data_IF_855125168637
#
_entry.id   IF_855125168637
#
_cell.length_a   1.000
_cell.length_b   1.000
_cell.length_c   1.000
_cell.angle_alpha   90.00
_cell.angle_beta   90.00
_cell.angle_gamma   90.00
#
_symmetry.space_group_name_H-M   'P 1'
#
loop_
_entity.id
_entity.type
_entity.pdbx_description
1 polymer ?
#
# COMPACT_ATOMS: atom_id res chain seq x y z
N UNK A 1 -5.35 2.75 6.29
CA UNK A 1 -6.81 2.60 6.19
C UNK A 1 -7.38 3.93 7.00
N UNK A 2 -7.07 4.34 8.23
CA UNK A 2 -6.97 4.81 9.22
C UNK A 2 -6.80 6.17 8.45
N UNK A 3 -5.92 6.96 7.52
CA UNK A 3 -5.19 8.19 7.11
C UNK A 3 -5.98 8.01 5.72
N UNK A 4 -6.99 7.39 5.03
CA UNK A 4 -7.98 7.08 3.89
C UNK A 4 -9.10 7.73 4.38
N UNK A 5 -9.67 7.91 5.78
CA UNK A 5 -11.14 8.24 6.23
C UNK A 5 -11.16 9.58 6.15
N UNK A 6 -9.58 10.42 5.84
CA UNK A 6 -9.17 11.30 6.48
C UNK A 6 -8.82 12.03 4.91
N UNK A 7 -8.85 11.32 3.81
CA UNK A 7 -8.37 11.63 2.71
C UNK A 7 -6.84 12.06 2.42
N UNK A 8 -5.68 11.41 3.13
CA UNK A 8 -4.27 11.84 3.93
C UNK A 8 -3.77 10.37 3.15
N UNK A 9 -4.08 9.08 2.30
CA UNK A 9 -3.75 8.04 2.06
C UNK A 9 -2.84 8.53 1.36
N UNK A 10 -2.32 9.02 0.22
CA UNK A 10 -1.27 9.33 -0.46
C UNK A 10 -0.19 9.71 0.21
N UNK A 11 -0.25 10.42 1.07
CA UNK A 11 0.73 11.38 2.04
C UNK A 11 1.27 10.55 2.84
N UNK A 12 0.12 9.17 4.03
CA UNK A 12 0.74 8.15 4.66
C UNK A 12 1.73 7.48 4.04
N UNK A 13 0.96 7.21 2.60
CA UNK A 13 1.54 6.07 1.64
C UNK A 13 3.16 6.45 1.39
N UNK A 14 3.76 7.98 1.24
CA UNK A 14 4.76 8.29 0.93
C UNK A 14 5.60 8.25 2.11
N UNK A 15 5.00 8.66 3.09
CA UNK A 15 5.76 8.64 4.50
C UNK A 15 6.27 7.80 4.85
N UNK A 16 5.59 6.50 4.95
CA UNK A 16 6.07 4.85 5.04
C UNK A 16 6.94 4.93 4.68
N UNK A 17 6.61 4.58 2.77
CA UNK A 17 8.11 4.18 2.08
C UNK A 17 9.51 5.38 2.31
N UNK A 18 9.43 6.21 2.21
CA UNK A 18 10.06 7.30 2.65
C UNK A 18 11.30 6.88 4.07
N UNK A 19 10.49 6.13 5.08
CA UNK A 19 10.55 5.93 6.59
C UNK A 19 10.89 4.08 6.43
N UNK A 20 10.97 3.50 5.59
CA UNK A 20 10.97 2.17 5.51
C UNK A 20 12.17 1.37 6.33
N UNK A 21 11.77 0.71 6.55
CA UNK A 21 13.15 -0.27 7.44
C UNK A 21 14.01 -0.70 7.06
N UNK A 22 15.54 -0.78 7.09
CA UNK A 22 16.59 -1.61 6.45
C UNK A 22 16.10 -3.09 6.61
N UNK A 23 15.77 -3.03 7.21
CA UNK A 23 15.49 -4.78 7.71
C UNK A 23 13.85 -4.79 8.06
N UNK A 24 13.65 -5.97 7.25
CA UNK A 24 12.24 -7.12 7.82
C UNK A 24 12.07 -6.88 9.11
N UNK A 25 11.12 -7.53 9.62
CA UNK A 25 10.94 -7.55 11.28
C UNK A 25 11.72 -6.74 12.13
N UNK A 26 12.06 -5.66 11.91
CA UNK A 26 12.70 -4.78 12.60
C UNK A 26 12.60 -4.36 13.80
N UNK A 27 11.02 -4.14 13.90
CA UNK A 27 10.14 -3.69 15.68
C UNK A 27 10.09 -2.85 14.61
N UNK A 28 10.08 -1.84 13.89
CA UNK A 28 10.11 -0.58 13.87
C UNK A 28 8.89 0.36 13.48
N UNK A 29 7.90 -0.57 12.96
CA UNK A 29 6.45 -0.18 12.52
C UNK A 29 5.78 -0.44 14.24
N UNK A 30 5.68 0.41 15.05
CA UNK A 30 4.61 0.77 16.15
C UNK A 30 3.45 1.37 16.12
N UNK A 31 2.36 1.28 17.05
CA UNK A 31 1.43 2.32 16.31
C UNK A 31 1.72 3.50 16.76
N UNK A 32 2.64 3.94 17.91
CA UNK A 32 3.48 5.27 18.17
C UNK A 32 4.17 6.16 16.97
N UNK A 33 5.22 5.24 16.26
CA UNK A 33 5.73 5.55 15.36
C UNK A 33 4.51 5.57 14.08
N UNK A 34 3.87 5.00 13.62
CA UNK A 34 3.09 5.40 12.94
C UNK A 34 1.92 6.52 12.83
N UNK A 35 1.66 7.00 14.08
CA UNK A 35 1.07 8.50 14.71
C UNK A 35 1.69 9.30 14.61
N UNK A 36 3.02 9.00 15.02
CA UNK A 36 4.19 10.39 15.05
C UNK A 36 4.34 10.72 13.18
N UNK A 37 4.20 9.44 12.37
CA UNK A 37 4.34 10.09 10.75
C UNK A 37 2.79 11.00 10.36
N UNK A 38 2.06 10.35 10.87
CA UNK A 38 0.72 10.50 10.63
C UNK A 38 0.67 12.21 11.08
N UNK A 39 1.27 12.81 12.10
CA UNK A 39 1.06 13.86 12.44
C UNK A 39 2.47 14.80 12.05
N UNK A 40 3.35 14.50 11.32
CA UNK A 40 4.25 15.12 10.09
C UNK A 40 3.34 15.19 8.60
N UNK A 41 2.41 14.57 8.53
CA UNK A 41 1.58 15.00 6.98
C UNK A 41 0.43 15.94 7.51
N UNK A 42 0.48 16.27 8.63
CA UNK A 42 -0.80 17.01 9.46
C UNK A 42 -1.87 16.00 9.52
N UNK A 43 -1.94 14.89 9.76
CA UNK A 43 -2.84 14.04 10.40
C UNK A 43 -2.87 14.07 11.78
N UNK A 44 -3.14 14.48 12.05
CA UNK A 44 -3.43 15.22 14.23
C UNK A 44 -4.79 15.03 14.89
N UNK A 45 -5.58 14.23 14.26
CA UNK A 45 -6.89 14.55 14.63
C UNK A 45 -7.03 13.18 15.67
N UNK A 46 -8.03 13.52 16.89
CA UNK A 46 -8.12 12.23 17.90
C UNK A 46 -8.92 10.87 16.90
N UNK A 47 -9.85 11.34 15.81
CA UNK A 47 -10.03 10.22 15.39
C UNK A 47 -8.92 9.48 14.45
N UNK A 48 -8.16 10.05 13.59
CA UNK A 48 -6.89 8.64 13.43
C UNK A 48 -6.00 8.28 14.27
N UNK A 49 -5.74 9.09 15.42
CA UNK A 49 -4.96 8.31 16.88
C UNK A 49 -5.49 7.71 17.31
N UNK A 50 -6.80 7.29 17.43
CA UNK A 50 -7.65 6.20 17.97
C UNK A 50 -7.98 5.40 17.30
N UNK A 51 -7.96 5.33 15.61
CA UNK A 51 -8.28 4.53 15.17
C UNK A 51 -6.79 3.36 14.71
N UNK A 52 -5.67 3.84 14.93
CA UNK A 52 -4.22 3.75 14.35
C UNK A 52 -4.64 2.49 15.99
N UNK A 53 -4.47 2.97 17.59
CA UNK A 53 -4.36 2.61 18.71
C UNK A 53 -4.81 1.32 18.67
N UNK A 54 -6.73 1.89 18.03
CA UNK A 54 -7.25 0.74 18.31
C UNK A 54 -7.38 -0.59 17.27
N UNK A 55 -6.58 -0.04 16.38
CA UNK A 55 -6.21 -1.26 15.10
C UNK A 55 -7.50 -1.27 14.52
N UNK A 56 -8.29 -0.67 14.43
CA UNK A 56 -9.88 -0.40 13.59
C UNK A 56 -9.88 -1.04 12.28
N UNK A 57 -8.73 -1.22 11.85
CA UNK A 57 -8.63 -1.60 10.23
C UNK A 57 -7.51 -3.36 9.96
N UNK A 58 -7.27 -3.70 11.24
CA UNK A 58 -6.48 -4.70 11.95
C UNK A 58 -7.12 -6.15 10.84
N UNK A 59 -8.35 -6.54 10.85
CA UNK A 59 -9.06 -7.56 10.15
C UNK A 59 -9.20 -7.23 8.67
N UNK A 60 -9.74 -6.05 8.49
CA UNK A 60 -9.41 -5.75 6.81
C UNK A 60 -8.18 -5.53 6.49
N UNK A 61 -7.02 -5.64 7.43
CA UNK A 61 -5.58 -5.98 6.35
C UNK A 61 -5.21 -7.17 6.11
N UNK A 62 -5.55 -8.19 7.32
CA UNK A 62 -5.45 -10.01 7.56
C UNK A 62 -6.21 -9.98 6.13
N UNK A 63 -7.94 -9.68 5.64
CA UNK A 63 -8.47 -9.64 4.66
C UNK A 63 -7.74 -9.93 3.14
N UNK A 64 -6.69 -8.70 3.57
CA UNK A 64 -6.52 -8.00 1.94
C UNK A 64 -5.44 -8.92 1.52
N UNK A 65 -4.85 -9.54 2.69
CA UNK A 65 -3.36 -10.25 2.58
C UNK A 65 -3.76 -12.06 2.72
N UNK A 66 -5.32 -12.43 3.07
CA UNK A 66 -5.45 -13.32 2.73
C UNK A 66 -6.43 -13.61 1.26
N UNK A 67 -6.52 -12.19 0.84
CA UNK A 67 -7.06 -12.09 -0.53
C UNK A 67 -5.92 -12.54 -1.63
N UNK A 68 -5.02 -11.85 -1.46
CA UNK A 68 -3.68 -12.11 -2.25
C UNK A 68 -3.08 -13.25 -2.16
N UNK A 69 -3.10 -14.30 -1.11
CA UNK A 69 -2.66 -15.63 -1.02
C UNK A 69 -3.99 -16.40 -1.81
N UNK A 70 -4.79 -16.24 -1.90
CA UNK A 70 -6.11 -16.92 -2.76
C UNK A 70 -5.95 -16.61 -4.15
N UNK A 71 -5.67 -14.78 -4.44
CA UNK A 71 -5.03 -15.04 -5.93
C UNK A 71 -3.48 -15.21 -6.26
N UNK A 72 -2.93 -16.18 -5.54
CA UNK A 72 -1.48 -16.21 -5.50
C UNK A 72 -0.52 -15.41 -5.53
N UNK A 73 -0.61 -14.44 -5.65
CA UNK A 73 0.52 -13.17 -5.06
C UNK A 73 1.97 -13.40 -3.95
N UNK A 74 2.57 -14.15 -4.79
CA UNK A 74 3.80 -14.58 -3.13
C UNK A 74 4.90 -13.21 -3.99
N UNK A 75 5.08 -12.31 -4.36
CA UNK A 75 5.85 -11.38 -4.74
C UNK A 75 5.69 -9.79 -4.86
N UNK A 76 6.09 -8.85 -4.31
CA UNK A 76 5.79 -7.88 -4.79
C UNK A 76 6.91 -6.66 -5.52
N UNK A 77 6.33 -5.55 -6.46
CA UNK A 77 4.87 -5.50 -6.91
C UNK A 77 4.77 -6.94 -7.83
N UNK A 78 3.34 -6.85 -7.97
CA UNK A 78 2.56 -7.69 -8.85
C UNK A 78 1.31 -6.60 -9.06
N UNK A 79 1.12 -7.03 -10.43
CA UNK A 79 0.05 -5.73 -11.06
C UNK A 79 -1.00 -6.33 -11.54
N UNK A 80 -2.08 -6.15 -11.93
CA UNK A 80 -3.13 -6.90 -12.48
C UNK A 80 -3.89 -5.89 -13.08
N UNK A 81 -4.09 -5.91 -14.55
CA UNK A 81 -5.00 -5.23 -15.16
C UNK A 81 -6.32 -5.92 -15.70
N UNK A 82 -7.16 -5.70 -15.49
CA UNK A 82 -8.86 -6.40 -15.90
C UNK A 82 -7.97 -7.73 -15.85
N UNK A 83 -7.26 -8.63 -14.73
CA UNK A 83 -7.30 -9.65 -14.35
C UNK A 83 -6.42 -10.47 -15.12
N UNK A 84 -5.86 -9.35 -16.16
CA UNK A 84 -4.39 -10.43 -16.59
C UNK A 84 -3.12 -9.61 -15.90
N UNK A 85 -2.58 -10.54 -15.48
CA UNK A 85 -1.03 -10.04 -14.49
C UNK A 85 0.12 -9.60 -15.70
N UNK A 86 0.75 -8.77 -15.51
CA UNK A 86 1.66 -7.78 -16.24
C UNK A 86 2.78 -8.55 -15.39
N UNK A 87 3.75 -9.01 -16.60
CA UNK A 87 4.99 -9.53 -16.73
C UNK A 87 6.31 -8.38 -16.32
N UNK A 88 6.56 -9.16 -15.10
CA UNK A 88 8.16 -8.83 -14.03
C UNK A 88 8.71 -8.55 -15.52
N UNK A 89 9.23 -10.17 -15.78
CA UNK A 89 10.75 -10.37 -16.86
C UNK A 89 10.38 -9.21 -18.11
N UNK A 90 9.10 -8.89 -18.49
CA UNK A 90 8.91 -8.14 -20.03
C UNK A 90 9.21 -6.96 -19.26
N UNK A 91 9.61 -6.31 -18.10
CA UNK A 91 9.36 -4.70 -18.16
C UNK A 91 7.96 -3.83 -18.58
N UNK A 92 6.79 -4.92 -18.26
CA UNK A 92 5.60 -4.22 -18.50
C UNK A 92 5.51 -3.32 -17.67
N UNK A 93 5.76 -3.31 -16.07
CA UNK A 93 5.14 -1.93 -15.43
C UNK A 93 6.72 -1.38 -14.91
N UNK A 94 7.85 -1.81 -15.47
CA UNK A 94 8.88 -0.64 -15.26
C UNK A 94 9.91 -0.03 -16.51
N UNK A 95 8.72 -0.11 -17.48
CA UNK A 95 9.34 0.85 -18.99
C UNK A 95 7.67 1.17 -19.12
N UNK A 96 7.70 2.89 -19.19
CA UNK A 96 6.42 3.81 -19.14
C UNK A 96 5.71 3.09 -20.57
N UNK A 97 6.49 3.10 -21.62
CA UNK A 97 5.96 2.69 -23.22
C UNK A 97 5.44 1.01 -22.87
N UNK A 98 6.06 0.17 -22.53
CA UNK A 98 5.55 -0.77 -21.86
C UNK A 98 4.31 -0.93 -21.42
N UNK A 99 4.20 -0.26 -20.10
CA UNK A 99 3.23 -0.01 -19.01
C UNK A 99 1.66 0.35 -20.16
N UNK A 100 2.09 1.26 -20.95
CA UNK A 100 0.89 2.22 -21.42
C UNK A 100 0.31 0.98 -22.45
N UNK A 101 1.38 0.37 -23.38
CA UNK A 101 0.93 -0.86 -24.38
C UNK A 101 0.28 -1.81 -23.41
N UNK A 102 0.70 -2.46 -21.94
CA UNK A 102 -0.36 -3.53 -21.48
C UNK A 102 -1.78 -2.77 -20.65
N UNK A 103 -1.75 -1.56 -20.30
CA UNK A 103 -3.27 -1.11 -20.06
C UNK A 103 -3.82 -1.11 -21.34
N UNK A 104 -3.76 -0.41 -22.38
CA UNK A 104 -4.52 -0.60 -23.68
C UNK A 104 -4.63 -2.07 -24.21
N UNK A 105 -3.87 -2.76 -23.98
CA UNK A 105 -4.04 -4.21 -24.14
C UNK A 105 -5.13 -5.12 -22.73
N UNK A 106 -4.76 -4.25 -21.92
CA UNK A 106 -6.14 -4.69 -21.07
C UNK A 106 -7.30 -4.17 -20.79
N UNK A 107 -7.12 -3.29 -21.75
CA UNK A 107 -8.76 -2.55 -22.18
C UNK A 107 -8.82 -1.28 -21.78
N UNK A 108 -7.79 -0.84 -21.07
CA UNK A 108 -7.54 0.59 -20.46
C UNK A 108 -7.97 1.64 -21.44
N UNK A 109 -8.29 2.43 -21.71
CA UNK A 109 -8.51 3.50 -22.34
C UNK A 109 -8.46 5.15 -21.71
#
# INVERSE_FOLDING_TARGET
ACAMDEGKFIDMHEILFQNQAATENSGKWTKEFMISLGNKIGLTSMKFQNCVTGGNYALWTESVSSYAAVKNVNSTPTIFVNGKELSREGGEYSDPAKFEAALAEGGVK
#
